data_IF_600113093438
#
_entry.id   IF_600113093438
#
_cell.length_a   1.000
_cell.length_b   1.000
_cell.length_c   1.000
_cell.angle_alpha   90.00
_cell.angle_beta   90.00
_cell.angle_gamma   90.00
#
_symmetry.space_group_name_H-M   'P 1'
#
loop_
_entity.id
_entity.type
_entity.pdbx_description
1 polymer ?
#
# COMPACT_ATOMS: atom_id res chain seq x y z
N UNK A 1 2.55 3.15 -7.22
CA UNK A 1 3.42 2.06 -6.97
C UNK A 1 2.98 0.95 -5.91
N UNK A 2 2.96 1.60 -4.26
CA UNK A 2 2.81 0.66 -3.33
C UNK A 2 1.62 -0.06 -3.18
N UNK A 3 0.13 1.29 -3.09
CA UNK A 3 -0.97 0.19 -3.74
C UNK A 3 -0.81 -0.94 -4.65
N UNK A 4 -0.53 -0.79 -5.90
CA UNK A 4 -0.56 -1.79 -6.73
C UNK A 4 0.58 -3.20 -6.23
N UNK A 5 1.48 -3.32 -5.70
CA UNK A 5 2.38 -3.98 -4.81
C UNK A 5 1.48 -5.22 -3.94
N UNK A 6 0.75 -4.52 -3.70
CA UNK A 6 -0.27 -4.65 -2.52
C UNK A 6 -1.40 -5.74 -2.82
N UNK A 7 -2.19 -5.01 -4.25
CA UNK A 7 -3.45 -5.51 -4.38
C UNK A 7 -3.19 -6.79 -5.52
N UNK A 8 -3.94 -8.29 -5.16
CA UNK A 8 -3.24 -9.00 -5.72
C UNK A 8 -4.44 -9.24 -7.15
N UNK A 9 -3.15 -10.23 -7.99
CA UNK A 9 -4.03 -9.99 -9.37
C UNK A 9 -5.38 -10.43 -9.85
N UNK A 10 -6.04 -11.35 -8.49
CA UNK A 10 -7.19 -11.52 -9.16
C UNK A 10 -8.41 -11.52 -7.72
N UNK A 11 -8.01 -10.70 -6.97
CA UNK A 11 -8.99 -10.20 -5.98
C UNK A 11 -8.83 -8.58 -5.80
N UNK A 12 -10.40 -8.14 -6.44
CA UNK A 12 -10.26 -6.79 -6.37
C UNK A 12 -11.38 -6.22 -4.80
N UNK A 13 -10.95 -6.58 -3.94
CA UNK A 13 -11.15 -5.97 -2.64
C UNK A 13 -10.24 -5.50 -1.81
N UNK A 14 -10.51 -4.36 -0.69
CA UNK A 14 -10.07 -3.96 0.05
C UNK A 14 -9.45 -4.71 1.52
N UNK A 15 -9.71 -5.79 1.44
CA UNK A 15 -9.28 -6.70 3.18
C UNK A 15 -7.73 -6.71 2.72
N UNK A 16 -7.08 -6.28 2.24
CA UNK A 16 -5.66 -5.75 1.60
C UNK A 16 -5.58 -4.63 2.98
N UNK A 17 -6.15 -3.87 3.13
CA UNK A 17 -5.74 -2.18 3.64
C UNK A 17 -5.86 -2.30 5.07
N UNK A 18 -4.58 -2.23 5.58
CA UNK A 18 -4.23 -2.05 7.07
C UNK A 18 -3.10 -1.20 7.55
N UNK A 19 -3.11 -0.78 8.51
CA UNK A 19 -1.84 0.31 9.41
C UNK A 19 -0.87 0.47 8.97
N UNK A 20 -0.53 -0.78 8.58
CA UNK A 20 0.97 -0.71 8.15
C UNK A 20 1.23 0.37 6.50
N UNK A 21 -0.11 0.14 5.76
CA UNK A 21 -0.32 0.64 4.16
C UNK A 21 -0.23 2.07 4.47
N UNK A 22 -1.21 2.21 4.86
CA UNK A 22 -2.06 3.78 5.64
C UNK A 22 -0.83 4.73 6.15
N UNK A 23 -0.20 3.98 6.83
CA UNK A 23 1.49 4.67 7.47
C UNK A 23 2.61 4.63 6.24
N UNK A 24 2.15 3.45 5.25
CA UNK A 24 3.24 3.74 4.38
C UNK A 24 3.38 4.71 3.23
N UNK A 25 1.65 4.89 3.22
CA UNK A 25 1.31 5.88 2.10
C UNK A 25 1.41 7.07 2.23
N UNK A 26 1.28 7.92 4.17
CA UNK A 26 2.12 9.32 4.36
C UNK A 26 3.15 8.49 4.42
N UNK A 27 3.87 8.05 4.82
CA UNK A 27 5.57 8.28 4.18
C UNK A 27 6.21 8.53 2.80
N UNK A 28 5.04 7.87 1.27
CA UNK A 28 5.80 7.95 0.38
C UNK A 28 4.96 9.52 0.31
N UNK A 29 4.02 10.06 0.68
CA UNK A 29 3.41 11.75 0.45
C UNK A 29 4.30 12.52 0.49
N UNK A 30 5.19 12.17 1.72
CA UNK A 30 6.12 13.30 2.59
C UNK A 30 7.59 13.23 1.67
N UNK A 31 7.93 12.08 1.11
CA UNK A 31 8.82 11.76 -0.05
C UNK A 31 8.68 12.17 -1.12
N UNK A 32 7.57 12.36 -1.86
CA UNK A 32 7.01 12.69 -2.97
C UNK A 32 7.75 14.71 -3.00
N UNK A 33 6.64 14.65 -1.79
CA UNK A 33 6.84 16.54 -1.32
C UNK A 33 7.89 16.90 -1.80
N UNK A 34 8.80 16.23 -0.87
CA UNK A 34 10.47 16.19 -0.70
C UNK A 34 11.21 16.17 -2.34
N UNK A 35 10.65 15.08 -2.99
CA UNK A 35 11.04 15.39 -4.06
C UNK A 35 10.84 16.51 -5.38
N UNK A 36 9.76 16.70 -4.94
CA UNK A 36 9.22 17.67 -6.30
C UNK A 36 10.14 19.08 -5.49
N UNK A 37 11.07 19.40 -5.01
CA UNK A 37 10.97 20.87 -4.12
C UNK A 37 10.66 21.42 -3.40
N UNK A 38 9.19 21.03 -2.96
CA UNK A 38 8.31 21.68 -1.68
C UNK A 38 9.33 21.36 -0.23
N UNK A 39 10.17 22.23 -0.40
CA UNK A 39 10.92 22.30 1.25
C UNK A 39 10.01 22.81 2.27
N UNK A 40 10.35 22.65 3.19
CA UNK A 40 10.08 23.09 4.47
C UNK A 40 11.47 24.02 5.17
N UNK A 41 11.52 24.87 4.83
CA UNK A 41 11.54 26.64 5.69
C UNK A 41 10.85 25.67 6.70
N UNK A 42 12.08 26.31 7.77
CA UNK A 42 11.95 26.29 9.34
C UNK A 42 11.97 24.56 10.39
N UNK A 43 11.13 23.57 9.86
CA UNK A 43 11.02 22.71 11.05
C UNK A 43 12.28 21.31 10.31
N UNK A 44 12.89 21.25 11.49
CA UNK A 44 13.61 19.45 11.36
C UNK A 44 12.61 18.95 10.75
N UNK A 45 13.07 17.98 9.53
CA UNK A 45 12.51 16.93 8.99
C UNK A 45 12.58 15.47 9.26
N UNK A 46 13.17 15.88 10.75
CA UNK A 46 12.82 14.51 11.26
C UNK A 46 11.68 14.49 11.92
N UNK A 47 11.71 15.84 12.65
CA UNK A 47 10.00 15.93 13.51
C UNK A 47 9.22 15.73 12.70
N UNK A 48 8.92 16.46 11.57
CA UNK A 48 8.03 16.57 10.67
C UNK A 48 7.57 15.24 10.29
N UNK A 49 8.84 14.13 9.66
CA UNK A 49 8.08 12.63 9.44
C UNK A 49 7.63 11.71 10.91
N UNK A 50 8.31 12.21 11.91
CA UNK A 50 8.00 11.65 13.11
C UNK A 50 6.73 12.18 13.45
N UNK A 51 6.31 12.91 13.13
CA UNK A 51 4.71 13.61 13.40
C UNK A 51 3.52 13.12 12.86
N UNK A 52 3.94 13.01 11.69
CA UNK A 52 2.97 12.57 10.89
C UNK A 52 3.11 10.76 10.46
N UNK A 53 4.05 10.42 10.85
CA UNK A 53 4.40 8.54 10.55
C UNK A 53 3.73 8.33 12.04
N UNK A 54 3.58 8.45 13.13
CA UNK A 54 3.33 8.14 14.49
C UNK A 54 1.85 7.72 14.42
N UNK A 55 1.46 6.31 15.24
CA UNK A 55 0.26 5.74 14.99
C UNK A 55 -0.68 6.41 15.28
N UNK A 56 -1.58 6.81 14.88
CA UNK A 56 -2.72 7.54 14.93
C UNK A 56 -4.32 6.62 14.99
N UNK A 57 -4.86 6.06 16.03
CA UNK A 57 -5.48 5.15 16.41
C UNK A 57 -7.36 5.64 15.97
N UNK A 58 -7.43 7.00 15.42
CA UNK A 58 -8.54 7.50 15.08
C UNK A 58 -8.24 7.33 13.53
N UNK A 59 -6.97 7.73 12.89
CA UNK A 59 -6.92 8.18 11.46
C UNK A 59 -6.54 6.94 11.07
N UNK A 60 -5.91 6.02 11.33
CA UNK A 60 -5.81 4.56 10.95
C UNK A 60 -6.83 3.59 10.80
N UNK A 61 -7.71 3.98 11.49
CA UNK A 61 -9.01 3.23 11.87
C UNK A 61 -9.90 3.51 10.40
N UNK A 62 -9.62 2.62 9.34
CA UNK A 62 -10.52 2.42 7.94
C UNK A 62 -11.48 1.84 8.34
N UNK A 63 -12.63 2.40 8.17
CA UNK A 63 -14.03 1.50 8.28
C UNK A 63 -14.12 0.48 7.77
N UNK A 64 -14.42 -0.95 8.49
CA UNK A 64 -14.85 -2.57 7.35
C UNK A 64 -15.61 -1.72 6.69
N UNK A 65 -16.00 -2.50 5.42
CA UNK A 65 -17.21 -2.16 5.11
C UNK A 65 -18.77 -2.76 5.76
N UNK A 66 -18.35 -3.48 6.79
CA UNK A 66 -19.60 -3.44 7.97
C UNK A 66 -19.59 -2.28 8.70
N UNK A 67 -18.69 -1.32 8.92
CA UNK A 67 -18.96 -0.12 9.46
C UNK A 67 -19.42 0.94 8.64
N UNK A 68 -19.45 0.72 7.71
CA UNK A 68 -20.13 1.97 6.23
C UNK A 68 -21.26 1.63 6.09
N UNK A 69 -22.11 2.44 6.33
CA UNK A 69 -23.97 2.69 6.50
C UNK A 69 -24.04 2.34 5.01
N UNK A 70 -24.77 1.73 4.53
CA UNK A 70 -25.68 1.37 3.11
C UNK A 70 -25.63 2.41 2.16
N UNK A 71 -24.88 2.87 1.47
CA UNK A 71 -25.34 3.71 -0.12
C UNK A 71 -27.10 3.36 -0.43
N UNK A 72 -28.00 2.98 0.73
CA UNK A 72 -29.33 2.99 0.37
C UNK A 72 -30.58 3.68 0.78
N UNK A 73 -29.38 4.79 2.01
CA UNK A 73 -30.41 5.52 2.62
C UNK A 73 -30.42 6.84 2.36
N UNK A 74 -30.38 7.04 0.56
CA UNK A 74 -30.58 8.03 0.07
C UNK A 74 -31.30 7.90 -1.09
N UNK A 75 -32.21 6.89 -1.37
CA UNK A 75 -32.76 6.69 -2.62
C UNK A 75 -33.88 7.12 -2.42
N UNK A 76 -34.93 7.76 -3.33
CA UNK A 76 -36.69 8.07 -3.33
C UNK A 76 -36.68 6.86 -3.17
N UNK A 77 -38.45 6.37 -2.69
CA UNK A 77 -39.01 5.69 -2.18
C UNK A 77 -39.89 5.05 -3.37
N UNK A 78 -39.64 5.94 -4.67
CA UNK A 78 -40.53 5.67 -6.08
C UNK A 78 -40.02 4.63 -6.47
N UNK A 79 -38.63 3.79 -6.94
CA UNK A 79 -38.73 2.90 -7.46
C UNK A 79 -38.28 1.26 -6.73
N UNK A 80 -39.28 1.10 -5.64
CA UNK A 80 -39.69 -0.14 -5.25
C UNK A 80 -41.12 -0.27 -5.72
N UNK A 81 -41.29 -0.45 -6.88
CA UNK A 81 -42.55 -1.69 -7.68
C UNK A 81 -41.52 -2.93 -7.78
N UNK A 82 -41.88 -3.81 -7.35
CA UNK A 82 -42.27 -5.61 -7.62
C UNK A 82 -42.86 -6.00 -7.16
N UNK A 83 -43.99 -6.86 -7.65
CA UNK A 83 -44.99 -7.24 -7.45
C UNK A 83 -45.14 -8.14 -5.65
N UNK A 84 -46.19 -8.87 -5.25
CA UNK A 84 -45.96 -9.26 -4.30
C UNK A 84 -46.54 -10.82 -4.43
N UNK A 85 -45.57 -11.91 -4.04
CA UNK A 85 -45.75 -13.06 -3.95
C UNK A 85 -44.51 -14.37 -3.27
N UNK A 86 -44.60 -14.46 -2.35
CA UNK A 86 -43.79 -15.44 -1.75
C UNK A 86 -42.46 -14.87 -1.15
N UNK A 87 -42.42 -14.45 0.32
CA UNK A 87 -41.11 -14.34 0.68
C UNK A 87 -40.22 -15.95 0.12
N UNK A 88 -39.24 -16.02 -0.13
CA UNK A 88 -37.79 -16.61 -0.07
C UNK A 88 -37.78 -17.00 1.65
N UNK A 89 -37.77 -18.30 1.60
CA UNK A 89 -37.19 -19.02 3.16
C UNK A 89 -36.10 -18.65 3.47
N UNK A 90 -35.88 -18.40 4.89
CA UNK A 90 -34.59 -18.66 5.47
C UNK A 90 -32.87 -18.73 4.83
N UNK A 91 -33.14 -20.03 4.04
CA UNK A 91 -32.38 -20.87 3.46
C UNK A 91 -31.68 -20.01 1.90
N UNK A 92 -33.19 -20.23 1.00
CA UNK A 92 -33.44 -19.41 -0.49
C UNK A 92 -32.77 -18.24 -0.22
N UNK A 93 -33.02 -17.07 0.76
CA UNK A 93 -32.24 -15.54 0.82
C UNK A 93 -30.69 -16.05 1.44
N UNK A 94 -30.19 -16.95 1.87
CA UNK A 94 -28.92 -16.94 2.56
C UNK A 94 -28.59 -17.69 1.00
N UNK A 95 -28.77 -18.49 0.11
CA UNK A 95 -27.97 -18.78 -1.03
C UNK A 95 -28.45 -17.57 -2.23
N UNK A 96 -29.56 -16.86 -2.01
CA UNK A 96 -29.30 -16.07 -3.12
C UNK A 96 -28.61 -15.02 -2.89
N UNK A 97 -28.35 -14.51 -1.29
CA UNK A 97 -27.26 -13.81 -0.74
C UNK A 97 -25.90 -14.05 -1.55
N UNK A 98 -25.92 -15.83 -0.96
CA UNK A 98 -24.51 -16.15 -1.48
C UNK A 98 -23.87 -16.10 -2.98
N UNK A 99 -24.97 -16.32 -4.03
CA UNK A 99 -25.01 -16.05 -5.38
C UNK A 99 -24.97 -14.95 -5.60
N UNK A 100 -25.80 -13.35 -4.93
CA UNK A 100 -25.46 -12.47 -5.35
C UNK A 100 -24.19 -11.50 -4.94
N UNK A 101 -23.20 -12.36 -3.58
CA UNK A 101 -21.88 -12.26 -3.27
C UNK A 101 -20.78 -13.27 -4.13
N UNK A 102 -21.42 -14.04 -4.82
CA UNK A 102 -20.34 -14.54 -5.82
C UNK A 102 -20.51 -13.66 -7.43
N UNK A 103 -21.42 -13.32 -7.40
CA UNK A 103 -21.91 -12.35 -8.46
C UNK A 103 -20.70 -11.11 -8.74
N UNK A 104 -21.20 -10.67 -7.47
CA UNK A 104 -20.51 -9.38 -6.92
C UNK A 104 -18.60 -9.72 -6.99
N UNK A 105 -18.30 -10.91 -6.54
CA UNK A 105 -16.93 -11.15 -6.31
C UNK A 105 -16.47 -11.73 -7.68
N UNK A 106 -17.03 -12.06 -8.74
CA UNK A 106 -16.95 -12.70 -10.14
C UNK A 106 -17.19 -11.44 -11.17
N UNK A 107 -17.75 -10.68 -10.85
CA UNK A 107 -17.99 -9.81 -11.73
C UNK A 107 -17.09 -8.08 -11.34
N UNK A 108 -15.74 -7.96 -10.83
CA UNK A 108 -14.93 -6.89 -10.71
C UNK A 108 -14.28 -7.27 -11.95
N UNK A 109 -13.86 -6.47 -12.93
CA UNK A 109 -12.88 -6.63 -13.80
C UNK A 109 -11.05 -6.48 -12.73
N UNK A 110 -10.37 -7.03 -13.33
CA UNK A 110 -9.01 -6.92 -12.54
C UNK A 110 -9.03 -5.18 -12.79
N UNK A 111 -9.19 -4.27 -11.78
CA UNK A 111 -8.70 -3.09 -11.66
C UNK A 111 -7.73 -2.51 -11.84
N UNK A 112 -6.58 -3.45 -12.01
CA UNK A 112 -4.91 -3.36 -12.25
C UNK A 112 -5.00 -3.82 -13.46
N UNK A 113 -4.44 -3.07 -14.13
CA UNK A 113 -3.43 -3.04 -15.61
C UNK A 113 -2.36 -4.12 -14.76
N UNK A 114 -2.35 -5.47 -15.44
CA UNK A 114 -1.38 -6.25 -14.97
C UNK A 114 0.15 -6.03 -15.34
N UNK A 115 0.01 -5.09 -16.54
CA UNK A 115 1.24 -4.73 -17.33
C UNK A 115 2.05 -3.86 -16.46
N UNK A 116 1.54 -2.84 -16.10
CA UNK A 116 1.40 -1.91 -14.93
C UNK A 116 2.28 -2.32 -14.15
N UNK A 117 1.83 -3.49 -13.36
CA UNK A 117 1.63 -3.76 -11.74
C UNK A 117 2.95 -4.84 -12.10
N UNK A 118 3.26 -5.60 -13.37
CA UNK A 118 4.29 -6.43 -13.41
C UNK A 118 5.50 -5.51 -13.85
N UNK A 119 5.45 -4.14 -14.33
CA UNK A 119 6.70 -3.30 -14.41
C UNK A 119 6.57 -2.86 -13.34
N UNK A 120 5.87 -2.57 -12.10
CA UNK A 120 6.63 -2.38 -10.64
C UNK A 120 7.24 -3.68 -10.45
N UNK A 121 6.94 -4.15 -10.20
CA UNK A 121 7.13 -5.30 -9.81
C UNK A 121 8.90 -5.80 -9.92
N UNK A 122 8.94 -5.86 -11.29
CA UNK A 122 10.50 -5.98 -12.29
C UNK A 122 11.24 -4.78 -11.57
N UNK A 123 10.94 -3.42 -11.28
CA UNK A 123 11.53 -2.04 -11.47
C UNK A 123 11.96 -2.98 -9.51
N UNK A 124 11.31 -2.82 -8.49
CA UNK A 124 11.37 -3.87 -6.99
C UNK A 124 12.68 -4.71 -7.31
N UNK A 125 12.35 -5.45 -7.77
CA UNK A 125 13.64 -6.68 -8.00
C UNK A 125 14.70 -5.90 -8.52
N UNK A 126 14.29 -5.71 -9.61
CA UNK A 126 15.76 -5.30 -10.11
C UNK A 126 16.80 -4.24 -9.41
N UNK A 127 16.19 -3.47 -8.63
CA UNK A 127 16.37 -2.90 -8.20
C UNK A 127 17.43 -3.24 -6.49
N UNK A 128 16.92 -4.47 -6.27
CA UNK A 128 17.52 -4.83 -4.69
C UNK A 128 18.32 -6.09 -5.28
N UNK A 129 18.18 -7.05 -6.65
CA UNK A 129 19.03 -7.53 -7.63
C UNK A 129 20.85 -6.72 -8.03
N UNK A 130 20.49 -5.50 -8.53
CA UNK A 130 21.40 -4.73 -8.89
C UNK A 130 21.74 -3.62 -8.46
N UNK A 131 21.87 -3.53 -7.12
CA UNK A 131 22.28 -2.49 -5.40
C UNK A 131 23.93 -1.77 -5.98
N UNK A 132 24.22 -2.74 -6.71
CA UNK A 132 26.04 -2.14 -6.92
C UNK A 132 25.75 -0.85 -7.78
N UNK A 133 24.92 -0.04 -8.12
CA UNK A 133 24.95 1.04 -9.60
C UNK A 133 24.09 2.21 -8.44
N UNK A 134 24.12 2.88 -7.79
CA UNK A 134 23.69 3.96 -7.15
C UNK A 134 22.50 4.26 -7.32
N UNK A 135 21.51 3.92 -6.40
CA UNK A 135 19.86 4.37 -6.69
C UNK A 135 19.65 5.33 -7.13
N UNK A 136 18.43 5.11 -8.15
CA UNK A 136 17.97 6.59 -7.66
C UNK A 136 16.61 6.43 -6.65
N UNK A 137 16.47 7.76 -5.63
CA UNK A 137 15.95 8.29 -5.23
C UNK A 137 14.54 7.91 -4.51
N UNK A 138 13.99 7.30 -6.32
CA UNK A 138 12.37 6.80 -6.76
C UNK A 138 12.23 5.87 -6.11
N UNK A 139 13.38 4.81 -6.04
CA UNK A 139 13.22 3.19 -6.04
C UNK A 139 13.61 3.21 -4.99
N UNK A 140 14.77 3.86 -4.37
CA UNK A 140 14.78 3.32 -2.67
C UNK A 140 13.74 4.32 -1.92
N UNK A 141 12.86 5.06 -2.29
CA UNK A 141 11.57 5.25 -1.91
C UNK A 141 10.57 4.19 -1.76
N UNK A 142 10.64 3.89 -3.25
CA UNK A 142 9.52 2.88 -3.07
C UNK A 142 9.96 1.90 -1.99
N UNK A 143 11.44 1.27 -2.30
CA UNK A 143 11.48 0.13 -1.57
C UNK A 143 11.29 0.14 0.02
N UNK A 144 11.86 1.36 0.14
CA UNK A 144 11.37 1.89 2.37
C UNK A 144 10.13 1.98 2.17
N UNK A 145 9.35 2.00 1.28
CA UNK A 145 7.51 2.28 1.79
C UNK A 145 7.14 1.24 1.68
N UNK A 146 7.21 0.45 0.60
CA UNK A 146 6.83 -1.17 0.45
C UNK A 146 7.17 -2.19 1.27
N UNK A 147 8.40 -1.91 2.15
CA UNK A 147 8.74 -2.80 3.06
C UNK A 147 8.53 -2.37 4.20
N UNK A 148 7.82 -1.31 4.87
CA UNK A 148 6.84 -0.46 5.78
C UNK A 148 5.50 -0.73 5.86
N UNK A 149 5.03 -1.24 4.49
CA UNK A 149 3.43 -1.22 4.29
C UNK A 149 3.32 -2.66 3.94
N UNK A 150 3.84 -3.46 4.46
CA UNK A 150 4.09 -5.07 4.31
C UNK A 150 3.86 -6.22 3.08
N UNK A 151 4.48 -4.87 1.70
CA UNK A 151 4.14 -5.37 0.77
C UNK A 151 5.14 -5.76 -0.35
N UNK A 152 6.12 -5.78 0.45
CA UNK A 152 7.39 -6.22 -0.42
C UNK A 152 7.33 -8.06 -0.63
N UNK A 153 6.88 -8.37 -0.12
CA UNK A 153 7.04 -9.97 -0.02
C UNK A 153 6.16 -10.25 -1.48
N UNK A 154 5.33 -9.53 -1.85
CA UNK A 154 4.14 -9.81 -3.19
C UNK A 154 5.29 -9.53 -4.38
N UNK A 155 6.40 -8.24 -4.30
CA UNK A 155 7.34 -8.73 -5.31
C UNK A 155 8.30 -9.79 -5.44
N UNK A 156 8.58 -10.23 -4.52
CA UNK A 156 9.30 -11.01 -3.96
C UNK A 156 9.11 -12.71 -4.28
N UNK A 157 8.08 -12.88 -4.13
CA UNK A 157 7.62 -14.30 -4.19
C UNK A 157 7.53 -14.91 -5.25
N UNK A 158 7.76 -14.47 -6.73
CA UNK A 158 7.98 -14.64 -7.94
C UNK A 158 9.06 -15.31 -8.24
N UNK A 159 10.23 -14.70 -7.23
CA UNK A 159 11.85 -14.81 -7.61
C UNK A 159 12.39 -16.40 -7.37
N UNK A 160 13.06 -17.11 -8.16
CA UNK A 160 13.79 -17.91 -7.47
C UNK A 160 14.78 -18.06 -6.36
N UNK A 161 14.79 -19.61 -5.40
CA UNK A 161 14.89 -19.39 -4.09
C UNK A 161 16.43 -18.58 -4.07
N UNK A 162 17.44 -18.57 -4.72
CA UNK A 162 18.34 -17.61 -4.34
C UNK A 162 18.54 -16.33 -4.70
N UNK A 163 17.47 -16.15 -5.63
CA UNK A 163 17.81 -14.43 -5.91
C UNK A 163 16.60 -13.87 -4.79
N UNK A 164 15.70 -14.67 -4.29
CA UNK A 164 14.73 -14.41 -3.01
C UNK A 164 15.47 -14.01 -1.81
N UNK A 165 16.05 -15.16 -1.68
CA UNK A 165 17.14 -14.97 -0.05
C UNK A 165 18.33 -14.05 -0.66
N UNK A 166 18.73 -13.77 -1.72
CA UNK A 166 19.55 -12.11 -1.73
C UNK A 166 19.22 -11.19 -1.50
N UNK A 167 17.71 -11.01 -2.67
CA UNK A 167 16.84 -9.88 -2.12
C UNK A 167 16.31 -9.39 -0.63
N UNK A 168 15.74 -10.37 0.07
CA UNK A 168 16.18 -10.61 1.43
C UNK A 168 16.90 -9.67 2.12
N UNK A 169 18.18 -10.66 2.11
CA UNK A 169 19.27 -10.04 2.82
C UNK A 169 19.57 -8.75 2.52
N UNK A 170 19.68 -8.29 1.32
CA UNK A 170 19.85 -6.85 0.76
C UNK A 170 18.75 -5.74 1.42
N UNK A 171 17.74 -6.35 0.91
CA UNK A 171 16.58 -5.25 2.21
C UNK A 171 17.18 -4.95 3.64
N UNK A 172 17.18 -6.28 4.21
CA UNK A 172 17.68 -6.10 5.35
C UNK A 172 19.10 -5.03 5.58
N UNK A 173 20.52 -5.71 4.75
CA UNK A 173 21.40 -4.41 4.84
C UNK A 173 21.01 -3.11 4.45
N UNK A 174 19.86 -2.49 3.66
CA UNK A 174 19.66 -1.33 3.45
C UNK A 174 18.79 -0.89 4.19
N UNK A 175 18.09 -1.47 5.31
CA UNK A 175 17.22 -0.63 6.44
C UNK A 175 17.89 -0.71 7.83
N UNK A 176 19.44 -1.41 7.76
CA UNK A 176 20.77 -1.24 8.61
C UNK A 176 21.92 -0.51 8.05
N UNK A 177 21.64 0.46 7.25
CA UNK A 177 22.04 2.01 7.17
C UNK A 177 22.57 2.98 7.74
N UNK A 178 23.51 3.31 8.03
CA UNK A 178 23.44 4.82 9.02
C UNK A 178 22.35 6.40 8.08
N UNK A 179 21.47 5.88 8.30
CA UNK A 179 20.16 7.46 7.84
C UNK A 179 20.74 8.50 8.17
N UNK A 180 21.70 8.52 9.27
CA UNK A 180 21.88 9.95 9.05
C UNK A 180 22.99 10.61 8.63
N UNK A 181 24.04 9.51 8.41
CA UNK A 181 25.28 9.90 7.54
C UNK A 181 25.12 10.09 6.57
N UNK A 182 23.82 9.01 5.54
CA UNK A 182 23.60 8.81 4.10
C UNK A 182 22.61 10.60 4.09
N UNK A 183 22.12 10.72 5.09
CA UNK A 183 21.34 11.58 4.77
C UNK A 183 21.92 13.51 4.55
N UNK A 184 23.11 13.30 5.14
CA UNK A 184 24.14 14.18 4.74
C UNK A 184 25.12 14.73 3.63
N UNK A 185 25.05 13.35 2.98
CA UNK A 185 25.56 13.13 1.56
C UNK A 185 25.36 14.36 0.21
N UNK A 186 25.86 14.69 0.02
CA UNK A 186 25.76 15.81 -1.79
C UNK A 186 24.30 15.23 -2.57
N UNK A 187 23.70 15.66 -3.08
CA UNK A 187 22.48 15.63 -3.77
C UNK A 187 21.59 14.53 -2.98
N UNK A 188 21.80 14.04 -1.41
CA UNK A 188 20.74 13.31 -0.64
C UNK A 188 19.43 13.99 -0.59
N UNK A 189 18.38 13.35 -0.04
CA UNK A 189 16.89 13.78 0.42
C UNK A 189 16.84 13.51 1.21
N UNK A 190 16.87 14.72 2.21
CA UNK A 190 16.94 14.15 3.91
C UNK A 190 15.95 13.68 4.35
N UNK A 191 14.29 13.95 3.51
CA UNK A 191 13.27 13.74 3.99
C UNK A 191 12.79 12.02 3.56
N UNK A 192 13.49 11.65 3.10
CA UNK A 192 13.77 9.91 2.63
C UNK A 192 14.47 9.29 3.28
N UNK A 193 15.59 9.59 3.99
CA UNK A 193 16.10 9.14 5.20
C UNK A 193 15.67 9.45 6.38
N UNK A 194 15.05 10.34 6.58
CA UNK A 194 13.87 10.54 7.53
C UNK A 194 13.07 9.73 7.79
N UNK A 195 12.19 9.60 6.73
CA UNK A 195 10.86 8.04 6.47
C UNK A 195 11.74 6.92 6.94
N UNK A 196 12.67 6.55 6.00
CA UNK A 196 13.56 5.21 6.45
C UNK A 196 13.38 4.82 7.68
N UNK A 197 14.31 5.79 8.44
CA UNK A 197 14.59 5.76 9.89
C UNK A 197 13.10 5.98 10.71
N UNK A 198 12.49 6.23 10.09
CA UNK A 198 11.19 6.09 11.31
C UNK A 198 10.18 5.22 10.91
N UNK A 199 10.49 4.23 9.75
CA UNK A 199 9.95 3.18 9.65
C UNK A 199 10.72 2.01 9.99
N UNK A 200 12.43 2.11 9.90
CA UNK A 200 13.83 0.91 10.50
C UNK A 200 13.15 0.75 12.28
N UNK A 201 13.08 1.55 12.90
CA UNK A 201 12.38 1.69 13.63
C UNK A 201 11.31 1.08 14.58
N UNK A 202 10.39 0.89 13.77
CA UNK A 202 8.93 0.17 14.08
C UNK A 202 9.38 -1.55 14.65
#
# INVERSE_FOLDING_TARGET
EVLLLGLKDREGYTSFWNDSISSGLRGAILIELALRGAGSTGTSWRQAAHAHLAPRAHLDRIPEWRDMEPVEAGLPAAQRSRTPGQKPSGEERLHNREAELRAIRHDHPPLVDGQVKQKIVRKVQDCVLTIRSGFDKRSMALLFVAHASDVLENAFAPLPDDDYELAMRRTRELLELDFDAESVKEGACPMLWAVAQAFAKR
#
